data_IF_089399138795
#
_entry.id   IF_089399138795
#
_cell.length_a   1.000
_cell.length_b   1.000
_cell.length_c   1.000
_cell.angle_alpha   90.00
_cell.angle_beta   90.00
_cell.angle_gamma   90.00
#
_symmetry.space_group_name_H-M   'P 1'
#
loop_
_entity.id
_entity.type
_entity.pdbx_description
1 polymer ?
#
# COMPACT_ATOMS: atom_id res chain seq x y z
N UNK A 1 -28.73 -4.82 21.80
CA UNK A 1 -28.39 -3.23 21.32
C UNK A 1 -28.48 -3.04 20.24
N UNK A 2 -28.79 -2.32 19.28
CA UNK A 2 -29.27 -1.95 17.65
C UNK A 2 -27.64 -1.92 17.11
N UNK A 3 -27.88 -3.51 16.07
CA UNK A 3 -26.84 -3.95 15.37
C UNK A 3 -27.16 -3.41 13.82
N UNK A 4 -28.23 -2.28 13.67
CA UNK A 4 -29.18 -1.33 12.71
C UNK A 4 -28.56 -0.09 12.14
N UNK A 5 -27.21 0.41 12.82
CA UNK A 5 -27.08 1.60 12.42
C UNK A 5 -25.55 1.61 11.51
N UNK A 6 -24.77 0.65 11.34
CA UNK A 6 -23.61 0.97 10.36
C UNK A 6 -23.96 0.84 9.00
N UNK A 7 -25.16 0.42 8.58
CA UNK A 7 -25.33 0.02 7.45
C UNK A 7 -25.14 1.17 5.88
N UNK A 8 -24.36 2.72 6.51
CA UNK A 8 -24.49 3.68 5.56
C UNK A 8 -23.24 4.01 5.44
N UNK A 9 -22.27 3.97 5.90
CA UNK A 9 -20.93 4.46 5.57
C UNK A 9 -20.08 2.94 5.16
N UNK A 10 -20.52 1.52 5.37
CA UNK A 10 -19.82 0.59 4.93
C UNK A 10 -20.11 0.78 3.48
N UNK A 11 -20.79 1.67 2.50
CA UNK A 11 -21.17 0.94 1.32
C UNK A 11 -20.31 1.84 0.19
N UNK A 12 -19.58 3.06 1.36
CA UNK A 12 -18.82 4.14 0.40
C UNK A 12 -17.10 3.88 0.26
N UNK A 13 -16.53 2.56 1.06
CA UNK A 13 -15.51 2.38 1.22
C UNK A 13 -15.25 0.88 0.22
N UNK A 14 -16.43 0.57 -0.26
CA UNK A 14 -16.51 -0.71 -1.40
C UNK A 14 -16.31 -0.46 -2.70
N UNK A 15 -16.60 0.99 -3.08
CA UNK A 15 -16.24 1.46 -4.74
C UNK A 15 -15.40 1.16 -5.36
N UNK A 16 -14.14 1.17 -4.01
CA UNK A 16 -13.19 1.19 -4.87
C UNK A 16 -11.93 -0.09 -5.13
N UNK A 17 -12.65 -1.28 -4.06
CA UNK A 17 -12.26 -2.76 -4.53
C UNK A 17 -12.36 -2.85 -5.54
N UNK A 18 -11.67 -3.74 -6.37
CA UNK A 18 -11.90 -4.42 -8.05
C UNK A 18 -13.21 -5.15 -7.50
N UNK A 19 -13.88 -5.23 -8.90
CA UNK A 19 -15.27 -6.13 -8.40
C UNK A 19 -15.24 -7.29 -8.75
N UNK A 20 -14.07 -8.15 -8.69
CA UNK A 20 -13.72 -9.18 -8.52
C UNK A 20 -13.13 -9.75 -6.87
N UNK A 21 -12.53 -8.94 -6.30
CA UNK A 21 -12.33 -8.56 -4.70
C UNK A 21 -13.59 -8.37 -3.73
N UNK A 22 -14.57 -7.59 -4.71
CA UNK A 22 -15.99 -7.18 -3.95
C UNK A 22 -16.68 -8.09 -3.15
N UNK A 23 -17.37 -9.50 -3.63
CA UNK A 23 -17.63 -10.50 -3.37
C UNK A 23 -17.14 -11.30 -2.00
N UNK A 24 -15.15 -11.01 -1.98
CA UNK A 24 -14.82 -11.87 -1.57
C UNK A 24 -15.11 -11.13 0.32
N UNK A 25 -14.42 -10.05 0.08
CA UNK A 25 -14.56 -8.89 1.08
C UNK A 25 -15.78 -8.81 1.83
N UNK A 26 -16.86 -8.93 1.23
CA UNK A 26 -18.34 -8.93 1.66
C UNK A 26 -19.14 -10.13 2.57
N UNK A 27 -18.16 -11.52 2.29
CA UNK A 27 -18.16 -12.66 2.37
C UNK A 27 -17.58 -13.06 3.92
N UNK A 28 -16.06 -12.49 3.70
CA UNK A 28 -15.17 -12.53 5.08
C UNK A 28 -15.83 -11.88 6.08
N UNK A 29 -16.97 -10.66 6.52
CA UNK A 29 -17.30 -10.28 7.69
C UNK A 29 -17.51 -11.33 8.71
N UNK A 30 -17.95 -12.96 7.89
CA UNK A 30 -17.87 -13.85 9.38
C UNK A 30 -16.93 -14.60 8.59
N UNK A 31 -16.48 -16.06 9.92
CA UNK A 31 -15.92 -17.18 9.81
C UNK A 31 -16.47 -18.25 8.83
N UNK A 32 -16.56 -18.18 7.40
CA UNK A 32 -16.65 -18.72 6.69
C UNK A 32 -15.78 -20.36 5.97
N UNK A 33 -16.69 -21.57 5.62
CA UNK A 33 -15.76 -22.58 4.84
C UNK A 33 -15.44 -22.48 3.82
N UNK A 34 -14.18 -22.72 3.42
CA UNK A 34 -13.98 -22.77 1.71
C UNK A 34 -14.53 -22.90 0.91
N UNK A 35 -15.36 -24.17 0.96
CA UNK A 35 -16.83 -24.93 0.30
C UNK A 35 -17.53 -24.32 -0.10
N UNK A 36 -18.49 -23.70 0.89
CA UNK A 36 -19.54 -22.18 1.20
C UNK A 36 -18.89 -21.25 0.79
N UNK A 37 -17.91 -20.85 0.73
CA UNK A 37 -17.00 -19.47 0.10
C UNK A 37 -17.27 -19.72 -1.64
N UNK A 38 -16.97 -20.70 -2.24
CA UNK A 38 -16.78 -21.43 -3.40
C UNK A 38 -18.76 -20.91 -3.89
N UNK A 39 -19.27 -21.17 -2.83
CA UNK A 39 -21.06 -21.84 -3.54
C UNK A 39 -21.32 -20.55 -3.52
N UNK A 40 -21.07 -19.75 -2.44
CA UNK A 40 -21.24 -18.30 -2.98
C UNK A 40 -20.78 -17.45 -4.12
N UNK A 41 -19.59 -17.30 -4.26
CA UNK A 41 -19.15 -16.27 -5.14
C UNK A 41 -19.29 -17.19 -6.47
N UNK A 42 -19.70 -18.31 -6.60
CA UNK A 42 -20.20 -19.27 -7.89
C UNK A 42 -18.48 -19.40 -8.70
N UNK A 43 -17.31 -19.27 -8.21
CA UNK A 43 -16.07 -19.22 -8.76
C UNK A 43 -15.57 -20.23 -9.02
N UNK A 44 -15.25 -20.95 -9.68
CA UNK A 44 -14.04 -22.40 -10.14
C UNK A 44 -13.24 -22.55 -9.34
N UNK A 45 -13.18 -23.69 -8.50
CA UNK A 45 -12.23 -24.00 -7.08
C UNK A 45 -10.72 -23.58 -7.95
N UNK A 46 -10.45 -23.78 -9.03
CA UNK A 46 -8.77 -23.52 -9.37
C UNK A 46 -8.92 -21.75 -9.41
N UNK A 47 -9.71 -20.88 -9.91
CA UNK A 47 -9.88 -19.60 -9.38
C UNK A 47 -9.59 -19.46 -8.12
N UNK A 48 -10.50 -19.72 -7.11
CA UNK A 48 -10.77 -19.27 -5.92
C UNK A 48 -9.76 -19.19 -4.65
N UNK A 49 -8.83 -20.82 -5.27
CA UNK A 49 -7.62 -21.30 -5.09
C UNK A 49 -6.16 -19.91 -5.16
N UNK A 50 -6.11 -19.90 -6.45
CA UNK A 50 -5.38 -18.62 -6.54
C UNK A 50 -5.55 -17.48 -6.07
N UNK A 51 -6.85 -16.72 -6.20
CA UNK A 51 -7.25 -15.61 -5.12
C UNK A 51 -7.23 -15.95 -3.99
N UNK A 52 -7.55 -16.72 -3.09
CA UNK A 52 -6.65 -17.34 -1.88
C UNK A 52 -5.59 -17.29 -1.44
N UNK A 53 -5.07 -17.65 -2.20
CA UNK A 53 -3.37 -18.07 -2.10
C UNK A 53 -2.64 -15.90 -1.87
N UNK A 54 -3.41 -15.43 -2.80
CA UNK A 54 -2.89 -13.58 -3.30
C UNK A 54 -2.79 -13.36 -2.07
N UNK A 55 -4.55 -13.27 -1.24
CA UNK A 55 -4.83 -12.87 0.23
C UNK A 55 -4.30 -13.15 1.62
N UNK A 56 -3.17 -14.41 1.46
CA UNK A 56 -2.89 -14.93 2.14
C UNK A 56 -1.44 -14.55 2.36
N UNK A 57 -1.15 -14.43 1.53
CA UNK A 57 0.30 -13.40 0.83
C UNK A 57 0.46 -11.76 1.52
N UNK A 58 -1.05 -11.26 1.17
CA UNK A 58 -0.92 -10.02 1.73
C UNK A 58 -1.25 -9.87 3.00
N UNK A 59 -1.74 -10.88 3.49
CA UNK A 59 -1.98 -11.06 5.25
C UNK A 59 -3.67 -10.76 5.04
N UNK A 60 -4.26 -10.66 4.48
CA UNK A 60 -5.72 -9.86 4.65
C UNK A 60 -6.18 -10.97 5.18
N UNK A 61 -6.19 -12.96 4.88
CA UNK A 61 -7.08 -13.57 4.92
C UNK A 61 -6.51 -15.11 6.27
N UNK A 62 -6.85 -15.38 6.90
CA UNK A 62 -5.88 -16.41 7.60
C UNK A 62 -7.04 -17.87 8.05
N UNK A 63 -6.10 -18.91 7.39
CA UNK A 63 -7.05 -20.36 7.85
C UNK A 63 -7.05 -20.77 8.77
N UNK A 64 -7.92 -21.18 9.28
CA UNK A 64 -7.60 -22.56 10.26
C UNK A 64 -8.55 -23.98 10.19
N UNK A 65 -7.24 -24.95 10.12
CA UNK A 65 -8.10 -26.51 9.95
C UNK A 65 -8.57 -26.59 11.28
N UNK A 66 -10.03 -27.50 10.97
CA UNK A 66 -10.57 -27.49 12.10
C UNK A 66 -11.19 -29.23 11.84
N UNK A 67 -11.28 -30.18 12.28
CA UNK A 67 -11.94 -31.38 12.82
C UNK A 67 -12.98 -31.54 12.33
N UNK A 68 -13.62 -31.98 11.80
CA UNK A 68 -15.07 -32.29 11.39
C UNK A 68 -15.96 -33.28 11.50
N UNK A 69 -16.60 -33.79 11.52
CA UNK A 69 -16.94 -35.36 11.47
C UNK A 69 -18.29 -35.40 10.69
N UNK A 70 -17.83 -35.40 9.07
CA UNK A 70 -18.97 -35.70 8.17
C UNK A 70 -18.71 -37.17 7.39
N UNK A 71 -20.39 -37.19 7.20
CA UNK A 71 -20.51 -38.91 7.00
C UNK A 71 -19.96 -40.11 8.15
N UNK A 72 -19.93 -39.95 9.23
CA UNK A 72 -19.34 -40.81 9.75
C UNK A 72 -17.72 -40.54 9.56
N UNK A 73 -17.05 -39.78 9.06
CA UNK A 73 -16.03 -40.07 9.00
C UNK A 73 -14.80 -38.49 9.40
N UNK A 74 -14.11 -38.16 10.38
CA UNK A 74 -13.39 -37.00 10.37
C UNK A 74 -12.31 -36.82 9.44
N UNK A 75 -13.00 -35.56 9.13
CA UNK A 75 -12.63 -34.83 7.71
C UNK A 75 -11.91 -33.40 8.33
N UNK A 76 -10.83 -33.07 7.90
CA UNK A 76 -10.07 -31.01 8.36
C UNK A 76 -10.72 -30.42 7.06
N UNK A 77 -11.60 -29.11 7.51
CA UNK A 77 -12.08 -28.50 7.11
C UNK A 77 -11.46 -27.04 7.58
N UNK A 78 -11.38 -26.40 6.11
CA UNK A 78 -10.46 -25.09 6.00
C UNK A 78 -11.55 -23.79 6.21
N UNK A 79 -11.48 -23.38 7.47
CA UNK A 79 -12.11 -22.58 8.09
C UNK A 79 -11.12 -20.90 7.52
N UNK A 80 -11.95 -19.96 7.11
CA UNK A 80 -11.40 -18.78 6.45
C UNK A 80 -11.82 -17.47 7.44
N UNK A 81 -10.96 -16.41 7.71
CA UNK A 81 -11.39 -15.30 7.89
C UNK A 81 -10.59 -14.00 8.04
N UNK A 82 -10.92 -13.18 8.05
CA UNK A 82 -10.79 -11.48 7.95
C UNK A 82 -9.55 -11.52 9.20
N UNK A 83 -8.09 -11.17 8.89
CA UNK A 83 -7.19 -11.15 9.84
C UNK A 83 -7.21 -9.49 10.21
N UNK A 84 -7.80 -8.98 10.95
CA UNK A 84 -7.95 -7.52 11.14
C UNK A 84 -6.53 -6.96 11.47
N UNK A 85 -6.20 -7.80 12.53
CA UNK A 85 -4.97 -6.91 13.22
C UNK A 85 -3.67 -6.80 12.33
N UNK A 86 -3.48 -8.11 11.45
CA UNK A 86 -2.78 -8.13 10.75
C UNK A 86 -2.78 -6.75 9.09
N UNK A 87 -4.02 -6.95 8.82
CA UNK A 87 -4.52 -6.38 7.52
C UNK A 87 -4.36 -4.39 8.55
N UNK A 88 -4.65 -4.28 9.15
CA UNK A 88 -4.32 -2.94 9.96
C UNK A 88 -2.66 -2.82 10.21
N UNK A 89 -1.72 -3.35 10.73
CA UNK A 89 -0.74 -3.21 10.54
C UNK A 89 0.28 -2.85 9.27
N UNK A 90 -0.03 -4.39 8.63
CA UNK A 90 0.08 -4.27 6.87
C UNK A 90 -0.21 -2.51 6.72
N UNK A 91 -1.43 -2.12 6.55
CA UNK A 91 -1.61 -1.12 6.16
C UNK A 91 -0.85 0.48 6.93
N UNK A 92 -0.41 0.50 8.31
CA UNK A 92 -0.14 1.02 9.17
C UNK A 92 1.23 1.73 8.20
N UNK A 93 1.98 0.44 8.40
CA UNK A 93 3.21 0.14 7.83
C UNK A 93 3.53 0.37 6.58
N UNK A 94 2.65 0.58 5.89
CA UNK A 94 2.60 0.84 4.17
C UNK A 94 2.33 2.31 3.93
N UNK A 95 1.72 2.98 4.73
CA UNK A 95 1.49 4.27 5.28
C UNK A 95 2.55 5.15 6.19
N UNK A 96 3.29 4.61 6.65
CA UNK A 96 4.38 4.82 7.04
C UNK A 96 5.38 4.97 6.33
N UNK A 97 5.77 4.35 6.07
CA UNK A 97 6.49 4.12 4.23
C UNK A 97 6.26 5.10 3.39
N UNK A 98 5.07 5.51 2.92
CA UNK A 98 4.69 6.33 1.98
C UNK A 98 5.05 7.78 2.75
N UNK A 99 4.76 7.99 3.80
CA UNK A 99 4.99 9.29 4.63
C UNK A 99 6.57 9.52 4.85
N UNK A 100 7.08 8.71 4.79
CA UNK A 100 8.71 8.54 5.23
C UNK A 100 9.51 9.23 4.10
N UNK A 101 9.14 8.35 2.87
CA UNK A 101 9.34 8.78 0.84
C UNK A 101 8.73 10.27 0.60
N UNK A 102 7.87 11.10 1.22
CA UNK A 102 7.49 12.13 1.11
C UNK A 102 8.31 12.93 1.50
N UNK A 103 8.04 12.72 2.85
CA UNK A 103 9.54 13.48 4.19
C UNK A 103 10.70 13.69 3.09
N UNK A 104 11.28 12.28 2.81
CA UNK A 104 12.53 12.25 1.76
C UNK A 104 12.50 12.54 0.57
N UNK A 105 11.83 13.11 -0.08
CA UNK A 105 11.56 13.80 -1.13
C UNK A 105 11.43 15.61 -0.94
N UNK A 106 10.61 15.98 0.06
CA UNK A 106 10.40 17.10 -0.15
C UNK A 106 11.80 17.62 0.74
N UNK A 107 12.41 17.09 1.36
CA UNK A 107 13.75 17.44 1.61
C UNK A 107 14.94 17.07 0.45
N UNK A 108 14.92 16.04 -0.25
CA UNK A 108 15.53 16.43 -1.65
C UNK A 108 15.17 17.55 -2.65
N UNK A 109 13.68 18.03 -2.66
CA UNK A 109 13.07 18.81 -3.84
C UNK A 109 13.86 20.38 -3.36
N UNK A 110 14.24 20.61 -1.87
CA UNK A 110 14.39 21.57 -0.87
C UNK A 110 15.85 21.79 -1.32
N UNK A 111 16.88 20.87 -1.46
CA UNK A 111 18.19 21.03 -1.52
C UNK A 111 18.59 20.64 -3.04
N UNK A 112 17.80 20.01 -3.73
CA UNK A 112 17.82 20.40 -5.11
C UNK A 112 17.33 22.21 -5.95
N UNK A 113 17.49 22.92 -5.05
CA UNK A 113 17.03 24.32 -5.40
C UNK A 113 18.66 24.24 -6.09
N UNK A 114 18.57 24.35 -7.55
CA UNK A 114 20.17 24.50 -8.28
C UNK A 114 19.84 25.75 -9.24
N UNK A 115 21.12 26.36 -8.67
CA UNK A 115 21.42 27.31 -9.63
C UNK A 115 22.29 26.97 -11.07
N UNK A 116 21.50 27.33 -12.12
CA UNK A 116 22.47 26.95 -13.70
C UNK A 116 23.01 28.23 -14.16
N UNK A 117 24.03 28.38 -14.27
CA UNK A 117 24.68 28.68 -15.13
C UNK A 117 24.09 29.51 -16.39
N UNK A 118 24.24 31.09 -16.71
CA UNK A 118 23.36 31.31 -17.90
C UNK A 118 24.36 31.90 -18.94
N UNK A 119 25.44 31.48 -18.85
CA UNK A 119 26.56 31.63 -19.83
C UNK A 119 26.53 30.61 -20.86
N UNK A 120 26.43 30.73 -22.22
CA UNK A 120 26.35 30.33 -23.30
C UNK A 120 27.34 28.86 -24.02
N UNK A 121 28.15 29.31 -22.86
CA UNK A 121 29.21 27.69 -22.93
C UNK A 121 29.12 27.10 -21.16
N UNK A 122 28.82 27.45 -20.08
CA UNK A 122 28.42 27.21 -19.02
C UNK A 122 27.47 26.31 -18.45
N UNK A 123 27.76 24.75 -18.53
CA UNK A 123 26.89 23.98 -18.17
C UNK A 123 26.47 23.44 -16.82
N UNK A 124 27.37 24.40 -16.33
CA UNK A 124 27.46 24.25 -14.66
C UNK A 124 25.93 24.38 -13.92
N UNK A 125 25.93 23.42 -12.91
CA UNK A 125 24.60 23.01 -11.97
C UNK A 125 24.91 24.10 -10.60
N UNK A 126 24.96 24.34 -9.66
CA UNK A 126 24.93 24.41 -8.87
C UNK A 126 24.03 24.47 -7.08
N UNK A 127 24.30 23.48 -6.10
CA UNK A 127 23.51 23.58 -5.54
C UNK A 127 23.40 24.65 -4.41
N UNK A 128 22.69 24.66 -3.37
CA UNK A 128 22.84 25.67 -1.97
C UNK A 128 23.59 25.47 -1.27
N UNK A 129 24.69 24.71 -1.74
CA UNK A 129 25.45 24.58 -0.59
C UNK A 129 27.05 25.01 -1.00
N UNK A 130 27.04 24.94 -2.65
CA UNK A 130 27.97 25.73 -3.44
C UNK A 130 28.03 27.51 -3.69
N UNK A 131 26.96 27.73 -2.97
CA UNK A 131 26.42 29.11 -2.94
C UNK A 131 28.08 30.09 -2.50
N UNK A 132 28.28 29.35 -1.35
CA UNK A 132 29.49 30.20 -0.81
C UNK A 132 30.92 30.24 -1.62
N UNK A 133 31.19 29.24 -2.64
CA UNK A 133 32.36 28.92 -3.76
C UNK A 133 32.36 30.11 -4.73
N UNK A 134 30.68 30.65 -4.96
CA UNK A 134 30.25 31.06 -6.36
C UNK A 134 30.20 32.45 -5.60
N UNK A 135 29.91 32.67 -4.49
CA UNK A 135 29.50 34.22 -4.17
C UNK A 135 31.00 34.93 -4.19
N UNK A 136 31.17 36.22 -5.02
CA UNK A 136 31.84 37.17 -4.59
C UNK A 136 31.45 38.47 -3.61
N UNK A 137 32.32 38.59 -2.67
CA UNK A 137 31.61 39.86 -1.98
C UNK A 137 32.09 40.90 -2.12
N UNK A 138 32.93 41.14 -3.21
CA UNK A 138 33.05 42.46 -3.78
C UNK A 138 32.12 42.97 -4.91
N UNK A 139 31.74 41.87 -5.47
CA UNK A 139 30.69 42.39 -7.21
C UNK A 139 29.24 42.69 -6.51
N UNK A 140 29.25 41.80 -5.76
CA UNK A 140 27.91 41.00 -4.68
C UNK A 140 27.57 40.01 -6.01
N UNK A 141 28.17 39.20 -6.85
CA UNK A 141 27.62 38.32 -7.80
C UNK A 141 27.73 37.10 -7.91
N UNK A 142 27.15 36.30 -8.84
CA UNK A 142 27.36 34.73 -8.69
C UNK A 142 28.36 34.34 -9.65
N UNK A 143 30.12 33.68 -9.10
CA UNK A 143 30.30 34.06 -10.57
C UNK A 143 31.00 32.76 -10.66
N UNK A 144 30.70 31.97 -11.82
CA UNK A 144 30.71 30.68 -11.99
C UNK A 144 32.65 30.38 -12.34
N UNK A 145 33.15 29.91 -11.45
CA UNK A 145 34.77 30.28 -11.10
C UNK A 145 34.93 29.06 -12.19
N UNK A 146 35.76 30.34 -13.56
CA UNK A 146 36.31 29.68 -14.25
C UNK A 146 38.36 30.15 -14.10
N UNK A 147 38.90 29.56 -13.45
CA UNK A 147 40.57 29.80 -14.09
C UNK A 147 40.69 29.36 -15.17
N UNK A 148 41.03 30.42 -15.89
CA UNK A 148 42.04 30.44 -17.16
C UNK A 148 43.42 30.24 -16.50
#
# INVERSE_FOLDING_TARGET
MNTNKIRKEDKKVLTEIPENLKHLVLVLKDIIKEDELRDLCKIDQRQLRKLLITLKVDKIVKERLVPEEVDGKLRKINYLFINYKAVINVAKYKIDHIRQKLEVREKDDVNRAHYRCTGINCKRQYDAMDIGKIYDPFSQEMSAGGTG
#
